data_IF_700072128505
#
_entry.id   IF_700072128505
#
_cell.length_a   1.000
_cell.length_b   1.000
_cell.length_c   1.000
_cell.angle_alpha   90.00
_cell.angle_beta   90.00
_cell.angle_gamma   90.00
#
_symmetry.space_group_name_H-M   'P 1'
#
loop_
_entity.id
_entity.type
_entity.pdbx_description
1 polymer ?
#
# COMPACT_ATOMS: atom_id res chain seq x y z
N UNK A 1 24.42 -13.69 -2.36
CA UNK A 1 23.65 -12.19 -3.07
C UNK A 1 22.36 -12.10 -2.07
N UNK A 2 22.23 -10.41 -1.80
CA UNK A 2 21.46 -10.06 -0.73
C UNK A 2 19.87 -10.80 -0.82
N UNK A 3 19.53 -11.17 -0.31
CA UNK A 3 17.79 -11.12 -0.27
C UNK A 3 17.23 -10.51 -1.01
N UNK A 4 16.64 -10.86 -1.67
CA UNK A 4 15.48 -9.68 -2.27
C UNK A 4 14.23 -8.54 -1.25
N UNK A 5 13.90 -7.92 -1.41
CA UNK A 5 13.47 -7.28 -0.82
C UNK A 5 11.63 -7.05 -1.13
N UNK A 6 11.17 -8.17 0.29
CA UNK A 6 9.52 -8.40 -0.01
C UNK A 6 8.92 -7.24 0.13
N UNK A 7 8.11 -7.00 -0.97
CA UNK A 7 6.74 -6.06 -0.93
C UNK A 7 5.75 -6.62 -1.40
N UNK A 8 4.60 -6.32 -0.13
CA UNK A 8 3.26 -6.33 -0.37
C UNK A 8 2.33 -5.12 -0.85
N UNK A 9 1.43 -5.35 -2.13
CA UNK A 9 0.52 -4.13 -2.60
C UNK A 9 -0.64 -4.94 -2.35
N UNK A 10 -1.52 -4.21 -0.73
CA UNK A 10 -2.49 -4.62 -0.35
C UNK A 10 -3.65 -3.78 -0.75
N UNK A 11 -4.73 -3.89 -1.71
CA UNK A 11 -5.38 -3.49 -2.22
C UNK A 11 -6.75 -3.97 -1.29
N UNK A 12 -7.17 -3.36 -0.71
CA UNK A 12 -8.45 -3.34 0.06
C UNK A 12 -9.59 -3.26 -0.79
N UNK A 13 -10.29 -3.00 -1.16
CA UNK A 13 -11.02 -2.50 -2.34
C UNK A 13 -10.42 -2.85 -4.34
N UNK A 14 -10.93 -3.16 -5.32
CA UNK A 14 -10.46 -3.54 -6.24
C UNK A 14 -9.97 -2.11 -6.92
N UNK A 15 -10.59 -0.48 -6.33
CA UNK A 15 -10.25 0.05 -7.37
C UNK A 15 -8.92 1.15 -6.56
N UNK A 16 -7.99 0.23 -5.50
CA UNK A 16 -6.44 0.59 -5.27
C UNK A 16 -5.77 0.03 -6.10
N UNK A 17 -6.19 -1.30 -7.07
CA UNK A 17 -5.25 -1.59 -7.76
C UNK A 17 -4.41 -1.03 -9.25
N UNK A 18 -5.27 0.17 -9.41
CA UNK A 18 -4.89 0.89 -10.38
C UNK A 18 -3.79 1.41 -10.35
N UNK A 19 -3.72 2.34 -8.72
CA UNK A 19 -2.75 2.95 -8.03
C UNK A 19 -1.48 2.46 -8.20
N UNK A 20 -1.66 1.43 -8.23
CA UNK A 20 -0.56 0.37 -7.91
C UNK A 20 0.50 -0.42 -9.25
N UNK A 21 -0.78 -0.77 -10.20
CA UNK A 21 -0.03 -1.26 -11.29
C UNK A 21 1.54 -0.84 -12.02
N UNK A 22 1.61 0.68 -12.07
CA UNK A 22 2.66 1.29 -12.54
C UNK A 22 3.47 1.04 -11.89
N UNK A 23 3.66 0.76 -10.19
CA UNK A 23 4.94 0.24 -9.97
C UNK A 23 5.11 -1.03 -9.65
N UNK A 24 3.86 -2.15 -9.38
CA UNK A 24 3.90 -3.69 -10.00
C UNK A 24 4.66 -3.86 -11.23
N UNK A 25 4.49 -2.81 -12.24
CA UNK A 25 5.11 -3.61 -13.48
C UNK A 25 6.45 -2.91 -13.52
N UNK A 26 7.39 -1.87 -12.87
CA UNK A 26 8.10 -1.40 -13.04
C UNK A 26 9.23 -2.50 -11.84
N UNK A 27 8.35 -2.76 -10.87
CA UNK A 27 9.44 -3.43 -9.94
C UNK A 27 9.34 -4.98 -9.97
N UNK A 28 8.15 -5.62 -10.94
CA UNK A 28 8.23 -6.93 -11.69
C UNK A 28 9.48 -7.41 -12.47
N UNK A 29 10.31 -6.49 -12.64
CA UNK A 29 11.06 -6.69 -13.58
C UNK A 29 12.71 -7.15 -13.31
N UNK A 30 12.19 -6.39 -12.23
CA UNK A 30 13.95 -6.20 -11.06
C UNK A 30 14.02 -7.14 -10.16
N UNK A 31 14.68 -8.08 -10.33
CA UNK A 31 15.16 -9.34 -9.67
C UNK A 31 15.37 -9.08 -8.09
N UNK A 32 15.53 -7.69 -7.79
CA UNK A 32 15.57 -7.33 -6.28
C UNK A 32 14.53 -7.18 -5.33
N UNK A 33 13.64 -7.77 -5.96
CA UNK A 33 12.18 -7.38 -5.09
C UNK A 33 11.56 -9.00 -5.77
N UNK A 34 10.84 -9.12 -4.36
CA UNK A 34 9.86 -10.29 -4.13
C UNK A 34 8.15 -9.35 -4.05
N UNK A 35 7.42 -9.61 -4.42
CA UNK A 35 6.58 -8.66 -4.95
C UNK A 35 5.17 -9.69 -4.47
N UNK A 36 4.37 -9.03 -3.84
CA UNK A 36 2.92 -9.65 -3.34
C UNK A 36 1.67 -9.55 -3.27
N UNK A 37 0.79 -9.51 -3.50
CA UNK A 37 -0.94 -9.13 -3.27
C UNK A 37 -1.36 -9.79 -2.40
N UNK A 38 -2.05 -8.93 -2.10
CA UNK A 38 -3.38 -9.19 -1.02
C UNK A 38 -4.24 -8.51 -0.81
N UNK A 39 -5.65 -8.81 -0.62
CA UNK A 39 -6.83 -7.95 -1.36
C UNK A 39 -7.91 -8.33 0.25
N UNK A 40 -9.02 -7.13 1.16
CA UNK A 40 -9.52 -7.57 2.31
C UNK A 40 -10.45 -8.67 2.11
N UNK A 41 -10.71 -9.28 3.29
CA UNK A 41 -11.98 -10.09 3.37
C UNK A 41 -12.89 -9.49 3.92
N UNK A 42 -12.75 -8.09 4.48
CA UNK A 42 -13.65 -7.38 4.71
C UNK A 42 -14.90 -6.53 4.05
N UNK A 43 -14.40 -6.76 3.03
CA UNK A 43 -15.23 -6.03 1.83
C UNK A 43 -16.32 -7.49 1.20
N UNK A 44 -17.22 -7.07 0.07
CA UNK A 44 -17.95 -7.84 -0.31
C UNK A 44 -17.26 -9.04 -1.36
N UNK A 45 -18.25 -10.18 -1.10
CA UNK A 45 -17.91 -11.95 -1.13
C UNK A 45 -17.60 -11.64 -3.06
N UNK A 46 -18.22 -10.93 -3.24
CA UNK A 46 -17.97 -10.73 -5.17
C UNK A 46 -17.01 -9.93 -5.58
N UNK A 47 -16.87 -8.51 -4.83
CA UNK A 47 -15.61 -7.96 -5.13
C UNK A 47 -14.35 -8.88 -4.58
N UNK A 48 -14.56 -9.54 -3.67
CA UNK A 48 -13.12 -10.38 -3.31
C UNK A 48 -12.82 -11.18 -3.84
N UNK A 49 -14.00 -12.61 -4.76
CA UNK A 49 -13.72 -13.05 -5.69
C UNK A 49 -13.30 -12.30 -7.60
N UNK A 50 -13.38 -11.08 -7.57
CA UNK A 50 -13.06 -10.49 -8.63
C UNK A 50 -11.88 -10.14 -8.39
N UNK A 51 -11.52 -9.10 -7.44
CA UNK A 51 -10.16 -8.88 -6.82
C UNK A 51 -8.91 -9.97 -6.75
N UNK A 52 -9.53 -10.82 -6.13
CA UNK A 52 -8.25 -12.09 -6.05
C UNK A 52 -7.87 -12.82 -7.53
N UNK A 53 -9.35 -12.81 -8.39
CA UNK A 53 -9.29 -13.27 -9.58
C UNK A 53 -8.09 -12.31 -10.74
N UNK A 54 -7.87 -11.37 -10.08
CA UNK A 54 -7.46 -10.33 -11.34
C UNK A 54 -5.63 -10.29 -10.33
N UNK A 55 -5.80 -10.08 -9.27
CA UNK A 55 -4.13 -10.26 -8.59
C UNK A 55 -3.80 -11.11 -8.71
N UNK A 56 -4.38 -12.39 -8.85
CA UNK A 56 -3.34 -14.12 -8.87
C UNK A 56 -2.84 -13.76 -10.56
N UNK A 57 -3.30 -13.27 -11.28
CA UNK A 57 -3.07 -12.98 -13.06
C UNK A 57 -1.68 -11.80 -12.58
N UNK A 58 -1.67 -10.89 -11.92
CA UNK A 58 -0.61 -9.87 -11.62
C UNK A 58 1.01 -10.84 -11.44
N UNK A 59 1.76 -10.02 -11.55
CA UNK A 59 3.21 -10.28 -11.28
C UNK A 59 3.37 -10.59 -9.97
N UNK A 60 3.85 -11.57 -9.32
CA UNK A 60 4.37 -11.65 -8.01
C UNK A 60 3.10 -13.03 -7.08
N UNK A 61 3.00 -13.03 -6.20
CA UNK A 61 2.49 -13.98 -5.17
C UNK A 61 1.15 -13.43 -4.52
N UNK A 62 0.05 -14.36 -5.17
CA UNK A 62 -1.32 -13.61 -4.15
C UNK A 62 -1.40 -14.58 -2.71
N UNK A 63 -1.47 -13.52 -1.97
CA UNK A 63 -1.77 -14.14 -0.40
C UNK A 63 -3.08 -14.25 -0.37
N UNK A 64 -3.63 -15.80 -0.23
CA UNK A 64 -5.23 -16.17 -0.26
C UNK A 64 -5.59 -16.36 1.34
N UNK A 65 -6.50 -15.64 1.94
CA UNK A 65 -6.78 -16.15 3.06
C UNK A 65 -9.00 -16.33 3.39
N UNK A 66 -8.82 -17.74 4.01
CA UNK A 66 -10.65 -17.71 4.49
C UNK A 66 -11.09 -16.28 5.05
N UNK A 67 -10.20 -15.96 5.56
CA UNK A 67 -10.75 -14.64 6.30
C UNK A 67 -9.66 -13.48 6.93
N UNK A 68 -10.27 -12.16 7.19
CA UNK A 68 -9.40 -11.05 7.23
C UNK A 68 -8.29 -11.28 8.44
N UNK A 69 -8.60 -12.50 9.43
CA UNK A 69 -7.64 -12.58 11.02
C UNK A 69 -6.64 -13.45 10.47
N UNK A 70 -7.14 -14.35 9.73
CA UNK A 70 -6.04 -15.66 8.84
C UNK A 70 -5.05 -14.18 8.02
N UNK A 71 -5.31 -13.56 7.17
CA UNK A 71 -4.91 -12.31 6.19
C UNK A 71 -4.19 -12.08 7.19
N UNK A 72 -4.67 -11.17 8.40
CA UNK A 72 -3.34 -10.33 9.04
C UNK A 72 -2.41 -11.26 9.72
N UNK A 73 -2.37 -12.26 9.94
CA UNK A 73 -1.60 -13.47 10.41
C UNK A 73 -0.74 -13.93 9.52
N UNK A 74 -1.15 -14.12 8.33
CA UNK A 74 -0.14 -14.42 7.48
C UNK A 74 0.58 -13.50 6.78
N UNK A 75 0.36 -12.67 6.57
CA UNK A 75 1.11 -11.05 6.33
C UNK A 75 2.32 -10.85 7.46
N UNK A 76 2.00 -10.66 8.45
CA UNK A 76 2.39 -10.68 9.67
C UNK A 76 3.87 -11.48 9.36
N UNK A 77 3.27 -12.76 9.28
CA UNK A 77 4.61 -13.62 9.48
C UNK A 77 5.60 -13.94 7.90
N UNK A 78 5.40 -13.19 7.34
CA UNK A 78 5.70 -12.80 6.03
C UNK A 78 7.32 -12.12 6.18
N UNK A 79 7.19 -11.08 6.99
CA UNK A 79 8.09 -10.22 7.81
C UNK A 79 8.32 -9.79 6.72
N UNK A 80 7.53 -9.00 6.05
CA UNK A 80 7.96 -7.92 4.76
C UNK A 80 8.78 -6.70 5.21
N UNK A 81 9.34 -6.82 4.25
CA UNK A 81 10.65 -5.10 4.09
C UNK A 81 9.86 -3.78 3.89
N UNK A 82 8.49 -4.12 3.32
CA UNK A 82 8.01 -3.16 2.76
C UNK A 82 6.33 -3.35 2.23
N UNK A 83 5.18 -2.20 3.13
CA UNK A 83 3.77 -2.85 2.64
C UNK A 83 3.20 -1.45 2.17
N UNK A 84 2.65 -1.68 1.00
CA UNK A 84 2.47 -0.46 0.46
C UNK A 84 0.53 -0.70 0.28
N UNK A 85 -0.06 0.29 0.84
CA UNK A 85 -1.64 0.63 1.60
C UNK A 85 -2.29 1.78 0.04
N UNK A 86 -3.79 1.70 -0.18
CA UNK A 86 -4.04 2.77 -0.41
C UNK A 86 -5.14 3.39 0.51
N UNK A 87 -5.09 2.77 2.16
CA UNK A 87 -5.81 3.38 2.98
C UNK A 87 -5.50 3.30 3.95
N UNK A 88 -5.67 4.56 5.01
CA UNK A 88 -4.83 5.35 6.04
C UNK A 88 -5.44 4.86 7.40
N UNK A 89 -6.74 4.27 7.04
CA UNK A 89 -7.24 3.55 8.30
C UNK A 89 -7.35 2.54 8.48
N UNK A 90 -5.86 1.79 8.62
CA UNK A 90 -5.66 0.39 8.60
C UNK A 90 -5.29 0.44 9.92
N UNK A 91 -5.47 -0.36 11.36
CA UNK A 91 -4.76 -1.04 12.11
C UNK A 91 -3.18 -1.69 11.62
N UNK A 92 -2.53 -0.83 11.05
CA UNK A 92 -1.22 -1.68 10.61
C UNK A 92 -0.66 -2.40 11.46
N UNK A 93 0.00 -1.99 12.55
CA UNK A 93 0.23 -2.84 13.69
C UNK A 93 -0.52 -4.22 13.71
N UNK A 94 -1.24 -4.40 13.04
CA UNK A 94 -1.86 -6.38 12.94
C UNK A 94 -1.12 -6.46 11.38
N UNK A 95 -0.52 -5.74 11.06
CA UNK A 95 -0.16 -6.73 9.49
C UNK A 95 1.14 -6.26 9.44
N UNK A 96 1.48 -5.57 9.99
CA UNK A 96 3.40 -5.74 9.71
C UNK A 96 4.11 -5.55 11.10
N UNK A 97 5.75 -5.31 11.60
CA UNK A 97 6.02 -5.10 12.58
C UNK A 97 6.48 -4.01 12.44
N UNK A 98 6.96 -2.80 13.10
CA UNK A 98 7.85 -1.81 13.43
C UNK A 98 9.16 -1.51 12.72
N UNK A 99 9.57 -2.97 11.77
CA UNK A 99 11.04 -3.00 10.82
C UNK A 99 10.40 -2.89 9.57
N UNK A 100 9.00 -3.29 8.75
CA UNK A 100 8.58 -2.98 7.89
C UNK A 100 8.11 -1.68 7.56
N UNK A 101 8.49 -1.14 6.39
CA UNK A 101 8.64 -0.09 5.84
C UNK A 101 6.69 0.19 5.14
N UNK A 102 6.16 0.99 5.47
CA UNK A 102 4.70 1.29 4.90
C UNK A 102 4.51 2.45 4.49
N UNK A 103 4.25 2.40 3.03
CA UNK A 103 3.87 3.57 2.24
C UNK A 103 2.10 3.41 2.07
N UNK A 104 2.00 4.16 1.64
CA UNK A 104 0.37 4.92 1.18
C UNK A 104 0.63 5.45 -0.14
N UNK A 105 -0.19 4.99 -0.92
CA UNK A 105 -0.66 5.42 -2.29
C UNK A 105 -1.58 5.99 -2.22
N UNK A 106 -1.99 7.39 -2.48
CA UNK A 106 -3.53 8.20 -2.39
C UNK A 106 -4.35 7.80 -4.19
N UNK A 107 -5.64 7.20 -3.51
CA UNK A 107 -6.68 6.73 -4.73
C UNK A 107 -7.32 7.60 -5.51
N UNK A 108 -6.68 9.00 -5.81
CA UNK A 108 -7.21 10.03 -6.60
C UNK A 108 -7.30 11.72 -5.91
N UNK A 109 -7.83 12.45 -6.17
CA UNK A 109 -7.88 13.66 -5.90
C UNK A 109 -9.07 13.87 -5.63
N UNK A 110 -8.88 13.64 -4.37
CA UNK A 110 -10.02 13.39 -3.11
C UNK A 110 -10.42 14.86 -2.34
N UNK A 111 -11.68 15.14 -2.45
CA UNK A 111 -12.41 16.21 -1.78
C UNK A 111 -12.66 16.00 -0.21
N UNK A 112 -12.33 14.80 0.57
CA UNK A 112 -13.04 14.30 1.77
C UNK A 112 -11.64 14.88 2.42
N UNK A 113 -12.22 15.23 3.54
CA UNK A 113 -11.18 15.64 4.74
C UNK A 113 -10.37 14.68 5.03
N UNK A 114 -10.84 13.21 5.29
CA UNK A 114 -10.20 12.74 5.42
C UNK A 114 -9.14 11.98 5.18
N UNK A 115 -9.05 12.53 3.50
CA UNK A 115 -7.60 12.43 2.95
C UNK A 115 -6.72 13.42 3.41
N UNK A 116 -6.39 14.72 4.25
CA UNK A 116 -5.74 15.62 4.91
C UNK A 116 -5.93 15.40 6.72
N UNK A 117 -6.83 14.65 6.96
CA UNK A 117 -7.34 14.70 8.72
C UNK A 117 -7.25 13.51 9.14
N UNK A 118 -7.00 12.00 8.83
CA UNK A 118 -6.36 11.14 9.13
C UNK A 118 -5.04 11.07 9.09
N UNK A 119 -4.43 11.35 9.83
CA UNK A 119 -3.14 10.67 10.16
C UNK A 119 -2.87 9.57 10.77
N UNK A 120 -2.29 8.74 10.02
CA UNK A 120 -1.84 7.19 10.58
C UNK A 120 -0.23 7.11 11.29
N UNK A 121 0.15 7.65 12.04
CA UNK A 121 1.57 7.46 12.39
C UNK A 121 2.49 6.39 11.82
N UNK A 122 1.58 5.60 11.87
CA UNK A 122 2.73 4.36 11.30
C UNK A 122 3.00 4.33 9.83
N UNK A 123 2.35 5.11 9.30
CA UNK A 123 2.74 5.19 7.75
C UNK A 123 4.36 6.46 7.80
N UNK A 124 5.13 5.17 7.09
CA UNK A 124 6.41 6.18 7.01
C UNK A 124 6.78 7.23 5.45
N UNK A 125 5.46 6.37 4.69
CA UNK A 125 5.85 7.36 2.92
C UNK A 125 4.50 7.34 2.49
N UNK A 126 4.25 8.80 2.22
CA UNK A 126 2.63 9.12 1.35
C UNK A 126 3.02 9.61 0.00
N UNK A 127 2.41 8.75 -0.58
CA UNK A 127 2.61 9.45 -2.37
C UNK A 127 1.37 9.90 -2.94
N UNK A 128 1.73 10.87 -3.25
CA UNK A 128 0.24 12.07 -2.77
C UNK A 128 0.18 12.78 -4.78
N UNK A 129 -0.95 13.26 -5.04
CA UNK A 129 -1.48 13.61 -5.89
C UNK A 129 -0.36 14.72 -6.75
N UNK A 130 0.07 15.53 -5.79
CA UNK A 130 1.34 16.76 -5.87
C UNK A 130 1.04 18.05 -4.87
N UNK A 131 1.54 19.06 -5.19
CA UNK A 131 1.24 19.95 -4.12
C UNK A 131 0.25 20.78 -3.65
N UNK A 132 -0.82 20.61 -4.13
CA UNK A 132 -2.00 20.63 -3.24
C UNK A 132 -2.04 19.71 -2.34
N UNK A 133 -2.03 18.43 -2.28
CA UNK A 133 -2.32 17.59 -0.92
C UNK A 133 -0.88 17.62 -0.41
N UNK A 134 -0.13 18.07 -0.63
CA UNK A 134 1.39 18.22 0.17
C UNK A 134 1.06 19.63 0.87
N UNK A 135 0.71 20.63 0.91
CA UNK A 135 0.09 21.94 1.42
C UNK A 135 -0.45 21.57 2.29
N UNK A 136 -1.91 20.43 2.05
CA UNK A 136 -3.23 20.45 2.63
C UNK A 136 -2.55 19.67 3.95
N UNK A 137 -1.56 18.55 3.56
CA UNK A 137 -1.18 17.58 4.22
C UNK A 137 -0.11 18.37 5.78
N UNK A 138 0.42 19.48 5.22
CA UNK A 138 1.46 19.93 5.61
C UNK A 138 0.73 21.30 7.17
N UNK A 139 -0.50 21.84 6.51
CA UNK A 139 -1.42 22.59 7.61
C UNK A 139 -2.24 22.32 8.20
N UNK A 140 -2.46 20.63 8.00
CA UNK A 140 -3.11 19.85 9.18
C UNK A 140 -2.00 19.40 9.82
N UNK A 141 -0.30 19.47 9.84
CA UNK A 141 -0.03 19.00 11.07
C UNK A 141 1.08 18.17 10.47
N UNK A 142 1.01 17.14 9.75
CA UNK A 142 1.32 16.12 9.14
C UNK A 142 2.90 16.18 8.37
N UNK A 143 3.51 15.81 9.32
CA UNK A 143 4.59 15.77 8.75
C UNK A 143 5.53 15.28 7.58
N UNK A 144 5.40 16.34 6.71
CA UNK A 144 6.22 15.23 5.36
C UNK A 144 7.73 15.22 5.32
N UNK A 145 8.53 13.98 4.85
CA UNK A 145 9.94 13.60 4.65
C UNK A 145 9.79 14.84 3.42
N UNK A 146 10.66 15.77 3.32
CA UNK A 146 10.10 16.33 1.32
C UNK A 146 11.99 15.90 1.38
N UNK A 147 11.70 15.32 0.17
CA UNK A 147 13.40 15.11 -1.03
C UNK A 147 12.71 15.97 -2.24
N UNK A 148 13.68 17.43 -2.14
CA UNK A 148 12.47 18.23 -3.15
C UNK A 148 13.52 18.18 -3.96
N UNK A 149 14.78 17.41 -4.92
CA UNK A 149 15.63 17.68 -5.53
C UNK A 149 15.55 17.02 -6.61
N UNK A 150 13.97 16.49 -7.09
CA UNK A 150 13.87 15.99 -8.68
C UNK A 150 12.40 16.79 -9.86
N UNK A 151 12.82 18.54 -9.33
CA UNK A 151 11.81 18.81 -10.32
C UNK A 151 12.51 20.03 -11.22
N UNK A 152 13.64 20.35 -10.56
CA UNK A 152 14.31 21.67 -11.50
C UNK A 152 15.12 21.18 -12.39
N UNK A 153 15.39 20.13 -13.41
CA UNK A 153 16.14 20.18 -14.28
C UNK A 153 14.93 19.89 -15.61
#
# INVERSE_FOLDING_TARGET
>A
MKKPISILFDSYHLYHLPQFEPLIDLLSNDKRFDIYHSTSRDIKDEEYELCSKILKKKPGSFIFSDSEEKRKKVIRNLNLDVFICGWSRYKLEDFVSDKTLVGMIYHGIGVKPSYWLDNNDRLDLRFVEGDYRINQLRENGICLLYTSDAADE
#
